data_IF_672960066834
#
_entry.id   IF_672960066834
#
_cell.length_a   1.000
_cell.length_b   1.000
_cell.length_c   1.000
_cell.angle_alpha   90.00
_cell.angle_beta   90.00
_cell.angle_gamma   90.00
#
_symmetry.space_group_name_H-M   'P 1'
#
loop_
_entity.id
_entity.type
_entity.pdbx_description
1 polymer ?
#
# COMPACT_ATOMS: atom_id res chain seq x y z
N UNK A 1 -10.24 -21.18 8.82
CA UNK A 1 -9.36 -20.17 8.16
C UNK A 1 -9.79 -19.19 7.61
N UNK A 2 -9.33 -18.34 7.61
CA UNK A 2 -10.13 -16.40 7.62
C UNK A 2 -9.53 -16.81 6.39
N UNK A 3 -10.88 -16.30 5.44
CA UNK A 3 -10.78 -16.09 4.04
C UNK A 3 -11.36 -14.70 3.42
N UNK A 4 -11.27 -13.19 3.30
CA UNK A 4 -11.51 -12.34 2.69
C UNK A 4 -12.19 -12.75 1.25
N UNK A 5 -13.31 -11.86 0.48
CA UNK A 5 -13.81 -12.50 -0.35
C UNK A 5 -13.84 -10.88 -1.47
N UNK A 6 -13.62 -10.98 -2.50
CA UNK A 6 -13.92 -9.97 -3.37
C UNK A 6 -14.54 -10.62 -4.41
N UNK A 7 -14.73 -9.92 -5.36
CA UNK A 7 -15.46 -10.17 -6.50
C UNK A 7 -15.10 -11.15 -7.69
N UNK A 8 -13.81 -10.54 -7.68
CA UNK A 8 -13.28 -11.34 -8.41
C UNK A 8 -12.13 -12.53 -8.22
N UNK A 9 -11.60 -12.29 -6.75
CA UNK A 9 -10.61 -13.37 -6.39
C UNK A 9 -10.90 -13.42 -4.37
N UNK A 10 -10.41 -14.31 -3.83
CA UNK A 10 -10.03 -14.38 -2.42
C UNK A 10 -9.09 -14.04 -1.55
N UNK A 11 -8.75 -13.79 -0.54
CA UNK A 11 -7.21 -13.75 -0.42
C UNK A 11 -7.60 -14.08 1.50
N UNK A 12 -6.80 -15.39 1.13
CA UNK A 12 -6.26 -16.31 2.72
C UNK A 12 -5.82 -15.53 3.52
N UNK A 13 -5.77 -15.19 4.92
CA UNK A 13 -5.34 -14.57 5.96
C UNK A 13 -4.96 -14.84 7.08
N UNK A 14 -4.81 -16.70 7.51
CA UNK A 14 -4.88 -17.38 8.79
C UNK A 14 -3.88 -16.99 9.43
N UNK A 15 -2.70 -16.66 8.75
CA UNK A 15 -1.57 -16.91 9.31
C UNK A 15 -0.15 -15.85 8.93
N UNK A 16 -1.24 -14.74 8.95
CA UNK A 16 -0.71 -13.49 9.01
C UNK A 16 -1.09 -12.20 10.04
N UNK A 17 0.34 -11.77 10.44
CA UNK A 17 -0.44 -10.54 11.32
C UNK A 17 -0.89 -9.41 11.14
N UNK A 18 -0.74 -8.97 9.66
CA UNK A 18 -1.58 -8.18 9.29
C UNK A 18 -2.78 -8.30 8.09
N UNK A 19 -4.08 -8.59 8.38
CA UNK A 19 -5.29 -8.95 7.62
C UNK A 19 -5.62 -7.70 6.85
N UNK A 20 -6.35 -8.22 5.99
CA UNK A 20 -7.06 -7.26 4.95
C UNK A 20 -7.60 -6.00 5.53
N UNK A 21 -7.31 -5.35 5.42
CA UNK A 21 -8.08 -4.00 6.05
C UNK A 21 -8.26 -2.99 5.09
N UNK A 22 -9.10 -1.70 5.68
CA UNK A 22 -9.20 -0.63 5.02
C UNK A 22 -8.18 -0.31 4.12
N UNK A 23 -7.29 0.22 4.57
CA UNK A 23 -5.81 0.74 3.96
C UNK A 23 -5.79 0.44 3.09
N UNK A 24 -5.19 -1.16 3.03
CA UNK A 24 -5.08 -1.70 1.91
C UNK A 24 -5.74 -1.52 0.72
N UNK A 25 -7.50 -1.49 1.37
CA UNK A 25 -8.27 -1.66 -0.03
C UNK A 25 -8.45 -0.42 -1.12
N UNK A 26 -8.31 0.79 0.19
CA UNK A 26 -8.19 1.88 -0.38
C UNK A 26 -6.78 2.26 -1.45
N UNK A 27 -5.84 1.86 -0.50
CA UNK A 27 -4.58 2.42 -1.96
C UNK A 27 -4.89 1.50 -3.23
N UNK A 28 -5.16 0.48 -2.79
CA UNK A 28 -5.38 -0.56 -3.96
C UNK A 28 -6.02 -0.01 -4.79
N UNK A 29 -6.94 0.32 -4.65
CA UNK A 29 -8.31 0.87 -5.64
C UNK A 29 -8.11 2.30 -5.99
N UNK A 30 -7.12 3.26 -5.53
CA UNK A 30 -7.02 4.73 -5.58
C UNK A 30 -5.95 4.85 -6.82
N UNK A 31 -4.74 3.70 -5.96
CA UNK A 31 -2.86 4.01 -7.02
C UNK A 31 -3.13 4.69 -8.74
N UNK A 32 -2.88 5.69 -8.79
CA UNK A 32 -2.41 5.40 -10.49
C UNK A 32 -1.97 4.17 -10.85
N UNK A 33 -2.10 3.55 -11.62
CA UNK A 33 -1.84 2.52 -12.59
C UNK A 33 -1.33 2.88 -14.25
N UNK A 34 -2.16 4.01 -14.97
CA UNK A 34 -1.56 3.92 -16.16
C UNK A 34 -0.55 4.18 -16.56
N UNK A 35 -0.22 3.41 -17.72
CA UNK A 35 0.60 2.93 -18.25
C UNK A 35 1.90 1.74 -17.52
N UNK A 36 1.69 1.54 -16.58
CA UNK A 36 2.53 0.78 -15.92
C UNK A 36 2.36 -0.85 -16.39
N UNK A 37 3.93 -1.54 -16.48
CA UNK A 37 4.22 -2.48 -17.34
C UNK A 37 4.75 -3.11 -16.07
N UNK A 38 5.67 -2.68 -14.85
CA UNK A 38 6.01 -3.09 -13.87
C UNK A 38 5.59 -2.46 -12.58
N UNK A 39 5.14 -2.94 -11.69
CA UNK A 39 4.84 -2.70 -10.84
C UNK A 39 5.28 -3.60 -9.10
N UNK A 40 5.61 -2.96 -8.57
CA UNK A 40 6.34 -3.50 -7.00
C UNK A 40 4.94 -3.00 -5.73
N UNK A 41 4.71 -4.30 -4.74
CA UNK A 41 4.15 -3.98 -3.72
C UNK A 41 5.22 -4.07 -2.57
N UNK A 42 5.71 -3.17 -1.69
CA UNK A 42 6.38 -2.91 -0.73
C UNK A 42 5.58 -3.25 0.80
N UNK A 43 6.55 -4.53 0.90
CA UNK A 43 5.44 -5.19 2.77
C UNK A 43 3.88 -6.16 2.36
N UNK A 44 4.21 -6.53 1.00
CA UNK A 44 3.27 -6.75 0.17
C UNK A 44 1.88 -8.13 1.10
N UNK A 45 2.31 -8.61 2.46
CA UNK A 45 1.61 -8.73 3.61
C UNK A 45 0.85 -10.00 2.89
N UNK A 46 -0.48 -9.97 2.62
CA UNK A 46 -1.64 -11.10 2.01
C UNK A 46 -1.66 -10.68 0.84
N UNK A 47 -0.65 -10.08 0.31
CA UNK A 47 -1.03 -9.95 -1.25
C UNK A 47 -2.35 -9.15 -1.87
N UNK A 48 -2.51 -8.58 -1.03
CA UNK A 48 -3.77 -7.75 -1.09
C UNK A 48 -4.02 -6.67 -2.02
N UNK A 49 -2.98 -5.73 -2.13
CA UNK A 49 -2.73 -4.48 -3.12
C UNK A 49 -2.09 -5.00 -4.23
N UNK A 50 -1.41 -6.12 -4.57
CA UNK A 50 -1.08 -6.19 -5.71
C UNK A 50 -1.87 -7.15 -6.27
N UNK A 51 -2.85 -7.73 -5.67
CA UNK A 51 -4.20 -8.61 -6.16
C UNK A 51 -4.86 -7.59 -7.20
N UNK A 52 -5.48 -6.45 -6.44
CA UNK A 52 -6.29 -5.46 -6.43
C UNK A 52 -5.35 -4.48 -7.87
N UNK A 53 -4.16 -4.37 -7.96
CA UNK A 53 -3.36 -4.13 -8.97
C UNK A 53 -3.50 -4.54 -10.28
N UNK A 54 -3.48 -6.15 -9.98
CA UNK A 54 -3.64 -7.46 -11.05
C UNK A 54 -5.14 -6.70 -11.69
N UNK A 55 -6.22 -6.84 -11.03
CA UNK A 55 -7.33 -6.68 -11.53
C UNK A 55 -7.47 -5.33 -12.58
N UNK A 56 -6.89 -4.42 -11.98
CA UNK A 56 -7.25 -2.71 -12.42
C UNK A 56 -6.27 -2.93 -13.76
N UNK A 57 -5.28 -3.34 -13.68
CA UNK A 57 -4.35 -2.98 -14.69
C UNK A 57 -3.61 -4.32 -15.54
N UNK A 58 -3.16 -4.33 -16.60
CA UNK A 58 -2.43 -5.18 -17.60
C UNK A 58 -1.32 -5.72 -17.25
N UNK A 59 -0.24 -4.72 -16.33
CA UNK A 59 0.91 -4.64 -16.09
C UNK A 59 1.27 -6.10 -16.79
N UNK A 60 2.68 -6.21 -16.99
CA UNK A 60 3.35 -7.49 -17.51
C UNK A 60 4.17 -7.85 -16.15
N UNK A 61 4.34 -7.54 -15.06
CA UNK A 61 4.81 -8.36 -14.06
C UNK A 61 4.38 -7.12 -12.84
N UNK A 62 3.73 -7.57 -12.04
CA UNK A 62 3.60 -7.26 -10.40
C UNK A 62 4.37 -8.33 -9.68
N UNK A 63 5.40 -7.31 -8.53
CA UNK A 63 6.42 -8.35 -7.24
C UNK A 63 5.80 -7.83 -6.02
N UNK A 64 5.20 -8.74 -5.54
CA UNK A 64 5.03 -8.28 -3.87
C UNK A 64 6.14 -8.65 -3.25
N UNK A 65 6.88 -7.82 -2.32
CA UNK A 65 7.85 -8.57 -1.20
C UNK A 65 7.54 -8.13 -0.16
N UNK A 66 7.84 -9.17 0.80
CA UNK A 66 8.00 -9.02 2.31
C UNK A 66 8.79 -9.39 2.63
N UNK A 67 9.62 -8.90 4.41
CA UNK A 67 10.43 -9.70 4.76
C UNK A 67 9.93 -10.73 5.67
N UNK A 68 8.82 -10.41 6.32
CA UNK A 68 8.37 -11.85 6.86
C UNK A 68 8.34 -13.08 5.94
N UNK A 69 8.28 -14.70 6.18
CA UNK A 69 8.20 -15.63 5.60
C UNK A 69 7.18 -16.00 5.52
N UNK A 70 6.05 -15.91 6.68
CA UNK A 70 4.60 -16.04 6.71
C UNK A 70 3.87 -15.24 5.64
N UNK A 71 4.34 -13.54 5.65
CA UNK A 71 3.42 -12.86 4.84
C UNK A 71 4.33 -13.13 3.57
N UNK A 72 5.35 -13.34 3.10
CA UNK A 72 5.64 -13.75 1.41
C UNK A 72 4.99 -15.11 1.56
N UNK A 73 5.19 -15.97 1.61
CA UNK A 73 4.26 -17.42 1.54
C UNK A 73 2.36 -17.22 1.26
N UNK A 74 2.02 -16.51 2.36
CA UNK A 74 0.53 -16.09 2.00
C UNK A 74 0.35 -15.26 1.50
N UNK A 75 1.37 -14.32 0.64
CA UNK A 75 0.61 -13.56 -0.98
C UNK A 75 1.34 -14.24 -2.16
N UNK A 76 2.31 -15.23 -1.61
CA UNK A 76 2.56 -16.21 -3.06
C UNK A 76 0.97 -17.27 -3.26
N UNK A 77 0.36 -17.82 -2.36
CA UNK A 77 -0.53 -18.90 -2.10
C UNK A 77 -1.46 -18.03 -2.78
N UNK A 78 -2.20 -16.74 -2.26
CA UNK A 78 -2.73 -16.07 -2.72
C UNK A 78 -2.69 -15.71 -4.55
N UNK A 79 -1.84 -15.39 -4.38
CA UNK A 79 -1.62 -15.03 -5.68
C UNK A 79 -1.65 -16.34 -6.76
N UNK A 80 -1.05 -17.57 -6.26
CA UNK A 80 -1.15 -18.85 -7.35
C UNK A 80 -2.94 -18.84 -7.84
N UNK A 81 -3.57 -18.71 -6.61
CA UNK A 81 -5.32 -18.72 -6.77
C UNK A 81 -5.70 -18.01 -7.49
N UNK A 82 -5.02 -17.19 -7.72
CA UNK A 82 -5.89 -15.86 -8.56
C UNK A 82 -5.87 -16.07 -10.28
N UNK A 83 -7.01 -15.06 -10.84
CA UNK A 83 -7.08 -15.19 -12.16
C UNK A 83 -5.45 -14.60 -12.76
N UNK A 84 -5.18 -14.12 -12.26
CA UNK A 84 -3.72 -13.10 -12.50
C UNK A 84 -2.74 -13.89 -11.97
N UNK A 85 -2.47 -15.05 -11.99
CA UNK A 85 -1.22 -16.14 -11.07
C UNK A 85 -0.12 -16.40 -12.24
N UNK A 86 0.13 -15.89 -13.57
CA UNK A 86 1.03 -15.76 -14.54
C UNK A 86 1.80 -14.41 -14.18
N UNK A 87 1.11 -13.58 -13.54
CA UNK A 87 1.98 -12.14 -13.44
C UNK A 87 2.27 -11.54 -11.92
N UNK A 88 1.86 -12.47 -11.53
CA UNK A 88 2.01 -12.10 -9.84
C UNK A 88 3.30 -13.04 -9.32
N UNK A 89 4.19 -12.10 -8.96
CA UNK A 89 5.51 -13.17 -8.09
C UNK A 89 5.46 -12.35 -6.61
N UNK A 90 5.46 -13.45 -5.93
CA UNK A 90 5.85 -13.18 -4.08
C UNK A 90 7.39 -13.29 -4.08
N UNK A 91 8.16 -12.89 -3.01
CA UNK A 91 9.52 -12.75 -2.97
C UNK A 91 9.32 -12.60 -1.37
N UNK A 92 10.19 -13.19 -0.40
CA UNK A 92 10.49 -13.32 0.82
C UNK A 92 11.72 -12.31 0.21
N UNK A 93 11.99 -11.04 0.50
CA UNK A 93 13.35 -10.32 0.15
C UNK A 93 12.96 -8.92 0.98
N UNK A 94 14.05 -8.39 1.73
CA UNK A 94 13.95 -6.69 2.27
C UNK A 94 14.30 -5.91 1.05
N UNK A 95 13.03 -5.08 0.98
CA UNK A 95 13.34 -4.14 -0.19
C UNK A 95 14.37 -3.63 -0.60
N UNK A 96 15.11 -3.35 0.56
CA UNK A 96 16.39 -2.83 0.61
C UNK A 96 17.48 -2.89 -0.32
N UNK A 97 17.60 -5.02 -0.24
CA UNK A 97 18.32 -5.38 -0.98
C UNK A 97 17.84 -5.73 -2.60
N UNK A 98 16.77 -4.94 -2.73
CA UNK A 98 16.12 -5.19 -4.38
C UNK A 98 17.58 -4.89 -5.25
N UNK A 99 18.29 -5.34 -6.21
CA UNK A 99 19.03 -5.26 -7.22
C UNK A 99 18.64 -5.15 -8.91
N UNK A 100 19.51 -4.16 -9.73
CA UNK A 100 19.43 -4.23 -10.93
C UNK A 100 17.65 -4.54 -11.44
N UNK A 101 16.64 -3.75 -10.89
CA UNK A 101 15.30 -3.88 -11.16
C UNK A 101 14.81 -2.66 -11.10
N UNK A 102 14.01 -1.80 -11.89
CA UNK A 102 13.48 -0.68 -11.78
C UNK A 102 11.48 -0.73 -11.55
N UNK A 103 11.36 -0.30 -11.35
CA UNK A 103 9.73 -0.25 -11.45
C UNK A 103 8.82 1.19 -12.04
N UNK A 104 7.72 0.97 -12.99
CA UNK A 104 7.05 2.32 -13.07
C UNK A 104 6.12 2.66 -12.04
N UNK A 105 5.66 1.52 -10.93
CA UNK A 105 4.76 1.72 -9.99
C UNK A 105 4.95 1.36 -8.79
N UNK A 106 5.35 1.98 -7.18
CA UNK A 106 5.73 1.31 -6.63
C UNK A 106 4.49 1.15 -5.78
N UNK A 107 4.02 0.88 -5.14
CA UNK A 107 3.08 0.72 -3.97
C UNK A 107 3.40 0.30 -2.38
N UNK A 108 2.60 0.70 -1.45
CA UNK A 108 3.15 0.63 0.14
C UNK A 108 1.89 0.84 0.75
N UNK A 109 1.63 0.35 1.81
CA UNK A 109 1.02 0.55 2.95
C UNK A 109 2.03 -0.03 4.13
N UNK A 110 2.73 0.87 4.44
CA UNK A 110 3.90 0.07 5.54
C UNK A 110 3.53 0.01 6.88
N UNK A 111 3.84 -0.86 7.78
CA UNK A 111 3.82 -0.96 8.87
C UNK A 111 3.95 0.83 9.68
N UNK A 112 2.62 0.86 11.09
CA UNK A 112 2.78 2.43 11.51
C UNK A 112 3.54 2.20 12.31
N UNK A 113 4.79 3.18 12.14
CA UNK A 113 5.22 3.28 13.73
C UNK A 113 4.88 4.13 14.44
N UNK A 114 4.01 3.62 15.39
CA UNK A 114 3.58 4.12 16.54
C UNK A 114 5.29 4.74 17.15
N UNK A 115 5.36 6.07 17.63
CA UNK A 115 6.61 6.38 19.00
C UNK A 115 5.84 5.84 19.55
N UNK A 116 5.48 4.52 20.33
CA UNK A 116 5.38 4.19 21.68
C UNK A 116 6.46 4.49 22.36
N UNK A 117 6.46 5.68 23.02
CA UNK A 117 6.88 5.97 24.33
C UNK A 117 6.86 5.36 24.97
N UNK A 118 8.27 3.99 24.86
CA UNK A 118 8.93 3.14 26.19
C UNK A 118 7.70 1.98 26.71
N UNK A 119 7.15 1.12 25.68
CA UNK A 119 6.99 0.02 26.18
C UNK A 119 8.05 -0.74 27.35
N UNK A 120 7.65 -1.41 28.40
CA UNK A 120 8.67 -1.31 29.42
C UNK A 120 9.85 -2.39 29.28
N UNK A 121 9.46 -3.21 27.76
CA UNK A 121 10.15 -4.65 27.27
C UNK A 121 11.36 -4.43 26.40
N UNK A 122 12.15 -3.70 26.82
CA UNK A 122 13.51 -3.01 26.22
C UNK A 122 14.05 -4.34 24.76
N UNK A 123 13.49 -5.81 25.36
CA UNK A 123 13.81 -6.67 24.54
C UNK A 123 12.63 -7.16 23.09
N UNK A 124 11.58 -6.70 23.58
CA UNK A 124 10.62 -6.72 22.32
C UNK A 124 10.82 -5.26 21.06
N UNK A 125 11.15 -4.36 21.64
CA UNK A 125 11.53 -3.00 21.14
C UNK A 125 12.94 -3.58 19.94
N UNK A 126 13.95 -3.69 20.68
CA UNK A 126 15.06 -4.01 19.68
C UNK A 126 14.90 -5.14 18.74
N UNK A 127 14.07 -6.16 18.84
CA UNK A 127 13.60 -7.25 17.55
C UNK A 127 12.89 -6.63 16.44
N UNK A 128 12.19 -5.70 17.21
CA UNK A 128 11.16 -4.99 15.70
C UNK A 128 12.15 -3.88 15.17
N UNK A 129 13.00 -2.96 15.77
CA UNK A 129 13.72 -2.17 15.27
C UNK A 129 14.73 -3.06 13.93
N UNK A 130 14.79 -4.44 13.99
CA UNK A 130 15.96 -4.83 13.33
C UNK A 130 14.73 -5.38 11.87
N UNK A 131 13.86 -5.26 12.15
CA UNK A 131 13.07 -6.09 10.80
C UNK A 131 12.21 -4.91 10.12
N UNK A 132 11.94 -3.68 10.53
CA UNK A 132 11.48 -2.93 10.07
C UNK A 132 11.89 -1.99 9.51
N UNK A 133 11.19 -1.13 8.04
CA UNK A 133 11.87 -0.16 6.81
C UNK A 133 11.79 1.26 7.52
N UNK A 134 12.79 1.97 8.04
CA UNK A 134 12.51 3.37 8.45
C UNK A 134 11.90 3.99 7.31
N UNK A 135 11.14 5.21 7.37
CA UNK A 135 10.93 6.71 6.43
C UNK A 135 11.99 6.54 5.73
N UNK A 136 13.15 7.00 6.17
CA UNK A 136 14.33 7.42 5.44
C UNK A 136 14.57 5.96 4.46
N UNK A 137 14.67 4.97 4.99
CA UNK A 137 15.11 3.69 4.33
C UNK A 137 13.87 3.72 2.76
N UNK A 138 12.55 3.91 3.10
CA UNK A 138 11.55 3.45 2.49
C UNK A 138 11.33 4.57 1.23
N UNK A 139 11.90 6.02 1.62
CA UNK A 139 12.37 7.10 0.70
C UNK A 139 13.53 6.82 -0.18
N UNK A 140 14.37 6.38 0.42
CA UNK A 140 16.04 5.68 -0.42
C UNK A 140 15.78 4.79 -1.85
N UNK A 141 15.37 3.36 -0.83
CA UNK A 141 14.68 2.08 -1.56
C UNK A 141 13.72 2.88 -2.77
N UNK A 142 12.41 3.53 -2.68
CA UNK A 142 11.75 3.35 -3.69
C UNK A 142 12.21 4.82 -5.05
N UNK A 143 13.09 5.98 -4.14
CA UNK A 143 14.11 6.73 -5.25
C UNK A 143 14.28 5.76 -6.15
N UNK A 144 15.27 4.73 -5.33
CA UNK A 144 16.62 3.91 -6.27
C UNK A 144 15.74 2.66 -7.56
N UNK A 145 14.42 2.57 -6.58
CA UNK A 145 13.50 1.26 -7.70
C UNK A 145 12.58 1.87 -8.55
N UNK A 146 12.68 3.34 -8.85
CA UNK A 146 11.42 3.78 -9.94
C UNK A 146 11.85 3.75 -10.54
N UNK A 147 11.14 3.41 -11.78
CA UNK A 147 11.80 3.90 -13.59
C UNK A 147 11.92 5.54 -13.46
N UNK A 148 12.39 6.32 -14.26
CA UNK A 148 12.04 7.77 -14.71
C UNK A 148 11.30 8.74 -14.61
N UNK A 149 9.87 7.86 -15.16
CA UNK A 149 8.68 8.64 -14.81
C UNK A 149 7.49 7.58 -13.67
N UNK A 150 8.25 6.61 -13.15
CA UNK A 150 8.06 6.36 -11.89
C UNK A 150 6.84 6.40 -10.99
N UNK A 151 6.34 6.17 -10.74
CA UNK A 151 5.48 6.61 -9.20
C UNK A 151 5.47 6.22 -7.95
N UNK A 152 5.84 6.45 -7.01
CA UNK A 152 5.37 5.65 -5.25
C UNK A 152 4.13 6.00 -4.72
N UNK A 153 3.19 5.45 -4.53
CA UNK A 153 1.90 5.64 -4.03
C UNK A 153 1.55 4.92 -2.27
N UNK A 154 1.28 5.78 -1.23
CA UNK A 154 1.27 5.42 -0.23
C UNK A 154 -0.03 5.35 0.32
N UNK A 155 -0.15 4.71 1.58
CA UNK A 155 -1.40 5.27 2.48
C UNK A 155 -0.45 5.44 4.33
N UNK A 156 -0.44 5.76 4.80
CA UNK A 156 -0.24 6.87 5.82
C UNK A 156 -1.03 7.82 6.91
N UNK A 157 -0.83 7.23 7.94
CA UNK A 157 -1.60 8.49 9.44
C UNK A 157 -1.10 9.94 8.40
N UNK A 158 -1.82 11.28 9.23
CA UNK A 158 -1.14 12.65 8.58
C UNK A 158 0.12 12.88 8.92
N UNK A 159 0.39 12.56 10.31
CA UNK A 159 1.42 13.15 11.21
C UNK A 159 2.94 12.06 10.21
N UNK A 160 2.82 10.82 9.92
CA UNK A 160 3.57 9.93 8.84
C UNK A 160 4.11 9.94 7.93
N UNK A 161 2.92 10.66 6.75
CA UNK A 161 2.97 11.51 5.80
C UNK A 161 4.16 12.27 5.59
N UNK A 162 3.55 13.15 6.63
CA UNK A 162 4.36 14.70 7.09
C UNK A 162 6.12 14.28 7.16
N UNK A 163 6.17 13.14 8.23
CA UNK A 163 7.63 12.51 8.15
C UNK A 163 7.81 11.86 6.77
N UNK A 164 7.39 11.27 6.34
CA UNK A 164 7.78 10.51 4.91
C UNK A 164 8.11 11.87 3.82
N UNK A 165 7.42 12.67 3.61
CA UNK A 165 7.78 13.57 3.01
C UNK A 165 9.11 14.49 3.28
N UNK A 166 9.64 14.89 4.54
CA UNK A 166 10.73 15.45 4.84
C UNK A 166 11.54 14.90 4.72
N UNK A 167 11.75 12.94 4.20
CA UNK A 167 12.69 12.02 4.06
C UNK A 167 12.79 11.94 2.93
N UNK A 168 11.93 12.03 2.02
CA UNK A 168 12.41 11.92 0.45
C UNK A 168 12.63 12.99 -0.27
N UNK A 169 12.84 12.74 -1.56
CA UNK A 169 13.15 13.75 -2.49
C UNK A 169 12.14 13.73 -3.95
N UNK A 170 11.72 12.47 -3.59
CA UNK A 170 10.29 12.82 -4.51
C UNK A 170 9.58 14.14 -4.01
N UNK A 171 8.86 14.19 -5.42
CA UNK A 171 7.53 15.33 -5.44
C UNK A 171 6.65 14.70 -5.17
N UNK A 172 5.54 15.29 -4.19
CA UNK A 172 4.21 14.80 -4.15
C UNK A 172 3.36 15.49 -5.20
N UNK A 173 2.86 14.50 -5.94
CA UNK A 173 2.27 14.99 -7.44
C UNK A 173 0.22 14.99 -7.06
N UNK A 174 -0.10 13.92 -6.36
CA UNK A 174 -1.49 13.88 -5.66
C UNK A 174 -1.42 13.43 -4.11
N UNK A 175 -2.65 13.77 -3.31
CA UNK A 175 -2.69 13.81 -2.32
C UNK A 175 -4.28 13.48 -2.69
N UNK A 176 -4.62 12.53 -1.28
CA UNK A 176 -5.92 12.14 -1.06
C UNK A 176 -6.38 12.14 0.52
N UNK A 177 -6.96 13.38 1.47
CA UNK A 177 -6.99 12.71 2.82
C UNK A 177 -8.83 12.03 3.05
N UNK A 178 -8.04 10.89 3.85
CA UNK A 178 -9.23 10.18 3.91
C UNK A 178 -9.81 10.34 5.99
N UNK A 179 -11.48 10.68 5.66
CA UNK A 179 -11.66 10.61 6.87
C UNK A 179 -13.09 9.60 7.14
N UNK A 180 -13.03 9.37 8.57
CA UNK A 180 -13.82 7.98 8.73
C UNK A 180 -15.30 8.52 8.62
N UNK A 181 -15.74 9.93 8.71
CA UNK A 181 -17.46 10.76 8.47
C UNK A 181 -17.23 12.15 8.33
N UNK A 182 -17.99 12.71 8.00
CA UNK A 182 -18.05 13.87 7.20
C UNK A 182 -17.64 14.56 8.25
N UNK A 183 -16.97 15.84 8.40
CA UNK A 183 -16.30 17.10 9.34
C UNK A 183 -15.11 16.58 9.92
N UNK A 184 -15.42 15.21 10.11
CA UNK A 184 -14.43 14.28 10.85
C UNK A 184 -12.87 14.75 10.70
N UNK A 185 -11.92 14.63 11.74
CA UNK A 185 -10.16 14.21 11.50
C UNK A 185 -9.62 13.60 10.38
N UNK A 186 -8.85 14.19 9.57
CA UNK A 186 -8.39 12.78 8.84
C UNK A 186 -7.38 12.09 9.40
N UNK A 187 -7.72 10.92 8.96
CA UNK A 187 -7.52 9.74 9.76
C UNK A 187 -6.33 8.97 8.65
N UNK A 188 -6.20 9.19 7.74
CA UNK A 188 -5.25 8.51 6.53
C UNK A 188 -5.03 9.44 5.23
N UNK A 189 -3.77 9.52 5.29
CA UNK A 189 -3.48 10.70 3.69
C UNK A 189 -2.96 8.94 2.79
N UNK A 190 -3.72 9.17 1.72
CA UNK A 190 -3.07 8.74 0.08
C UNK A 190 -2.20 9.65 -0.67
N UNK A 191 -1.36 9.17 -0.84
CA UNK A 191 -0.55 10.19 -1.59
C UNK A 191 0.43 9.58 -2.93
N UNK A 192 0.79 10.50 -3.70
CA UNK A 192 1.58 9.78 -4.81
C UNK A 192 2.66 10.85 -5.04
N UNK A 193 3.60 10.15 -5.29
CA UNK A 193 4.82 10.88 -5.42
C UNK A 193 5.86 10.55 -7.14
N UNK A 194 6.23 11.00 -7.30
CA UNK A 194 6.99 10.97 -8.76
C UNK A 194 8.48 11.83 -8.79
N UNK A 195 9.63 11.71 -9.27
CA UNK A 195 10.72 11.71 -9.74
C UNK A 195 11.01 12.72 -10.68
N UNK A 196 11.98 13.74 -10.88
CA UNK A 196 12.47 14.45 -11.91
C UNK A 196 11.61 15.38 -12.55
N UNK A 197 10.56 15.62 -11.14
CA UNK A 197 9.64 16.62 -12.10
C UNK A 197 9.77 18.20 -11.38
N UNK A 198 9.43 19.12 -12.46
CA UNK A 198 9.72 20.56 -11.74
C UNK A 198 8.26 20.54 -10.50
N UNK A 199 8.45 21.61 -9.59
CA UNK A 199 7.87 21.90 -8.60
C UNK A 199 6.78 22.50 -9.04
N UNK A 200 5.28 21.39 -8.67
CA UNK A 200 4.17 21.53 -9.21
C UNK A 200 3.23 21.30 -7.90
N UNK A 201 2.21 21.93 -7.53
CA UNK A 201 0.96 21.73 -7.05
C UNK A 201 0.46 20.27 -6.37
N UNK A 202 0.49 19.96 -5.53
CA UNK A 202 -0.19 17.93 -5.75
C UNK A 202 -1.44 18.54 -6.30
N UNK A 203 -2.58 16.86 -6.50
CA UNK A 203 -3.97 17.18 -6.97
C UNK A 203 -4.56 16.85 -5.40
N UNK A 204 -5.04 17.52 -5.07
CA UNK A 204 -5.94 17.32 -3.51
C UNK A 204 -7.05 16.61 -4.02
N UNK A 205 -7.56 15.94 -3.22
CA UNK A 205 -8.56 15.21 -3.01
C UNK A 205 -9.08 14.14 -1.40
N UNK A 206 -10.22 14.62 -1.43
CA UNK A 206 -11.04 14.23 -0.19
C UNK A 206 -11.58 13.10 -0.45
N UNK A 207 -11.57 11.86 0.66
CA UNK A 207 -12.19 10.81 0.78
C UNK A 207 -13.14 10.64 2.31
N UNK A 208 -14.16 10.92 2.18
CA UNK A 208 -14.92 10.18 3.39
C UNK A 208 -15.75 8.79 3.33
N UNK A 209 -15.43 7.90 4.35
CA UNK A 209 -15.48 6.42 4.19
C UNK A 209 -17.20 6.45 4.06
N UNK A 210 -17.41 6.80 5.64
CA UNK A 210 -19.06 6.40 6.28
C UNK A 210 -20.12 8.11 5.68
N UNK A 211 -21.44 7.60 5.91
CA UNK A 211 -21.81 8.83 5.84
C UNK A 211 -22.43 9.53 7.54
N UNK A 212 -22.99 10.31 7.86
CA UNK A 212 -23.28 10.72 9.01
C UNK A 212 -24.20 9.91 9.75
N UNK A 213 -24.60 8.39 8.81
CA UNK A 213 -25.06 7.60 9.64
C UNK A 213 -24.21 6.22 9.63
N UNK A 214 -24.13 5.39 10.74
CA UNK A 214 -23.21 4.59 11.30
C UNK A 214 -23.40 3.60 10.50
N UNK A 215 -22.47 2.85 9.98
CA UNK A 215 -22.57 1.78 8.58
C UNK A 215 -22.89 2.10 7.63
N UNK A 216 -23.27 2.83 7.29
CA UNK A 216 -23.74 3.54 5.54
C UNK A 216 -22.80 4.08 4.82
N UNK A 217 -22.19 3.39 3.83
CA UNK A 217 -21.14 4.01 3.15
C UNK A 217 -21.01 4.98 1.92
N UNK A 218 -20.17 6.20 2.48
CA UNK A 218 -20.27 7.40 1.39
C UNK A 218 -20.83 7.09 -0.36
N UNK A 219 -21.12 8.12 -0.82
CA UNK A 219 -20.74 7.63 -2.47
C UNK A 219 -19.50 7.30 -3.13
N UNK A 220 -18.33 8.27 -2.61
CA UNK A 220 -17.18 8.70 -2.82
C UNK A 220 -16.38 6.90 -2.76
N UNK A 221 -16.58 6.64 -1.54
CA UNK A 221 -16.21 5.41 -1.19
C UNK A 221 -16.75 4.34 -2.05
N UNK A 222 -17.95 4.06 -2.07
CA UNK A 222 -18.55 3.01 -2.99
C UNK A 222 -18.24 3.49 -4.31
N UNK A 223 -18.18 4.62 -4.79
CA UNK A 223 -17.55 4.38 -6.03
C UNK A 223 -16.19 4.32 -6.42
N UNK A 224 -15.47 4.53 -5.77
CA UNK A 224 -13.97 4.21 -5.33
C UNK A 224 -13.66 2.25 -5.67
N UNK A 225 -14.70 1.95 -4.56
CA UNK A 225 -14.23 0.21 -4.21
C UNK A 225 -15.73 -0.64 -4.52
N UNK A 226 -16.40 -0.19 -5.81
CA UNK A 226 -17.66 -1.34 -5.59
C UNK A 226 -17.06 -1.94 -7.16
N UNK A 227 -16.16 -1.69 -7.55
CA UNK A 227 -15.27 -3.01 -8.50
C UNK A 227 -14.77 -4.10 -7.63
N UNK A 228 -14.36 -4.22 -6.38
CA UNK A 228 -13.88 -5.21 -5.31
C UNK A 228 -15.01 -5.35 -4.15
N UNK A 229 -15.93 -4.80 -3.58
CA UNK A 229 -16.31 -5.36 -2.72
C UNK A 229 -17.64 -6.08 -2.81
N UNK A 230 -18.32 -7.49 -2.41
CA UNK A 230 -19.21 -8.25 -2.70
C UNK A 230 -20.63 -7.54 -2.56
N UNK A 231 -20.96 -6.45 -1.75
CA UNK A 231 -21.90 -5.64 -1.09
C UNK A 231 -22.08 -4.14 -2.09
N UNK A 232 -21.54 -3.71 -2.87
CA UNK A 232 -21.35 -2.09 -3.36
C UNK A 232 -22.39 -3.00 -4.69
#
# INVERSE_FOLDING_TARGET
MSVFRFKHFEVEQSNVAMKVGTDGVLLGAWCSLDGAHRVLDLGTGTGVIALMVAERCAAEQIVGVDIDDAAACCASSNFARSPWSARLHARRQAAQTIEGETFDVIVSNPPYFVDSLLSPDARRTTARHTTEITFAELAATSERLLAPEGRLALILPPEQMAQFVSETRLQMVRRCDVRSVPGGAVKRVMAEFAAGLQPCEPLFETLTIETDVRGEFSAEYRALTKEFYLKF
#
